data_IF_512650470871
#
_entry.id   IF_512650470871
#
_cell.length_a   1.000
_cell.length_b   1.000
_cell.length_c   1.000
_cell.angle_alpha   90.00
_cell.angle_beta   90.00
_cell.angle_gamma   90.00
#
_symmetry.space_group_name_H-M   'P 1'
#
loop_
_entity.id
_entity.type
_entity.pdbx_description
1 polymer ?
#
# COMPACT_ATOMS: atom_id res chain seq x y z
N UNK A 1 4.29 18.67 16.54
CA UNK A 1 3.82 19.01 15.43
C UNK A 1 3.07 17.71 14.95
N UNK A 2 2.03 17.15 15.16
CA UNK A 2 1.60 16.09 14.40
C UNK A 2 0.81 16.14 13.30
N UNK A 3 1.44 15.88 12.32
CA UNK A 3 0.48 15.95 10.92
C UNK A 3 -0.29 15.39 10.80
N UNK A 4 -1.76 15.46 10.78
CA UNK A 4 -3.11 14.79 10.60
C UNK A 4 -2.65 14.69 9.03
N UNK A 5 -2.61 13.10 8.86
CA UNK A 5 -2.47 12.94 7.04
C UNK A 5 -3.69 12.53 7.28
N UNK A 6 -4.96 12.81 6.23
CA UNK A 6 -6.15 12.51 6.25
C UNK A 6 -6.18 11.66 5.26
N UNK A 7 -6.51 10.30 5.17
CA UNK A 7 -6.74 8.97 4.60
C UNK A 7 -7.68 9.79 3.06
N UNK A 8 -7.29 9.49 1.56
CA UNK A 8 -8.21 9.90 0.90
C UNK A 8 -9.40 9.06 1.05
N UNK A 9 -10.41 9.42 0.94
CA UNK A 9 -11.91 8.90 0.66
C UNK A 9 -11.90 7.81 -0.78
N UNK A 10 -12.63 6.80 -0.89
CA UNK A 10 -13.08 6.27 -1.80
C UNK A 10 -13.21 6.54 -3.20
N UNK A 11 -13.58 7.64 -2.92
CA UNK A 11 -14.29 8.45 -4.11
C UNK A 11 -12.96 9.35 -4.63
N UNK A 12 -12.00 9.63 -4.19
CA UNK A 12 -10.83 10.44 -4.64
C UNK A 12 -9.55 9.64 -5.36
N UNK A 13 -9.93 8.20 -4.97
CA UNK A 13 -8.80 7.41 -5.75
C UNK A 13 -9.50 7.52 -7.40
N UNK A 14 -8.90 7.90 -8.01
CA UNK A 14 -9.28 8.11 -9.71
C UNK A 14 -7.87 7.60 -10.49
N UNK A 15 -7.75 6.65 -11.42
CA UNK A 15 -6.80 6.28 -12.37
C UNK A 15 -6.42 7.09 -13.05
N UNK A 16 -5.05 7.59 -13.06
CA UNK A 16 -4.06 8.56 -13.57
C UNK A 16 -3.55 9.57 -12.19
N UNK A 17 -4.55 9.64 -11.35
CA UNK A 17 -4.27 10.35 -10.62
C UNK A 17 -2.78 10.32 -9.83
N UNK A 18 -2.30 11.83 -9.02
CA UNK A 18 -1.27 11.36 -8.29
C UNK A 18 -1.49 11.80 -7.21
N UNK A 19 -1.23 10.36 -6.61
CA UNK A 19 -1.16 10.68 -4.98
C UNK A 19 -0.23 10.80 -4.25
N UNK A 20 -0.18 10.48 -2.47
CA UNK A 20 0.54 10.07 -1.65
C UNK A 20 0.49 8.76 -0.92
N UNK A 21 1.54 8.16 -0.63
CA UNK A 21 1.42 6.85 0.37
C UNK A 21 2.00 7.33 1.52
N UNK A 22 1.01 6.55 2.40
CA UNK A 22 1.61 6.82 3.93
C UNK A 22 3.42 6.28 4.37
N UNK A 23 3.61 6.85 4.96
CA UNK A 23 5.13 6.32 5.76
C UNK A 23 4.83 4.39 5.84
N UNK A 24 5.63 3.82 5.86
CA UNK A 24 5.67 2.45 6.80
C UNK A 24 4.36 1.41 6.00
N UNK A 25 3.43 2.37 5.31
CA UNK A 25 2.58 1.24 4.44
C UNK A 25 3.50 -0.24 4.34
N UNK A 26 2.90 -1.56 4.26
CA UNK A 26 2.85 -2.43 3.09
C UNK A 26 2.79 -2.35 2.02
N UNK A 27 3.67 -2.39 0.48
CA UNK A 27 4.13 -2.82 -0.78
C UNK A 27 4.01 -4.13 -0.79
N UNK A 28 2.96 -4.59 -1.77
CA UNK A 28 3.20 -5.97 -2.32
C UNK A 28 3.56 -6.23 -3.63
N UNK A 29 4.28 -7.01 -4.34
CA UNK A 29 4.04 -7.41 -5.62
C UNK A 29 2.90 -8.03 -6.20
N UNK A 30 2.60 -8.47 -5.34
CA UNK A 30 1.34 -9.68 -5.71
C UNK A 30 -0.16 -9.54 -4.79
N UNK A 31 -1.38 -9.39 -5.76
CA UNK A 31 -2.23 -9.28 -5.62
C UNK A 31 -2.87 -10.42 -4.49
N UNK A 32 -2.09 -11.18 -4.41
CA UNK A 32 -2.33 -12.50 -3.24
C UNK A 32 -2.11 -12.19 -2.20
N UNK A 33 -0.52 -11.75 -1.77
CA UNK A 33 0.01 -11.55 -0.43
C UNK A 33 -0.78 -10.62 0.06
N UNK A 34 -1.19 -9.65 -0.46
CA UNK A 34 -2.18 -8.23 -0.20
C UNK A 34 -3.57 -8.81 0.07
N UNK A 35 -3.59 -9.61 -0.32
CA UNK A 35 -5.36 -10.43 -0.19
C UNK A 35 -4.92 -11.32 1.38
N UNK A 36 -4.42 -11.86 1.12
CA UNK A 36 -4.07 -12.31 2.68
C UNK A 36 -3.52 -11.98 3.91
N UNK A 37 -3.31 -10.49 3.71
CA UNK A 37 -2.91 -9.87 4.57
C UNK A 37 -4.27 -9.15 5.35
N UNK A 38 -4.79 -8.69 4.18
CA UNK A 38 -6.13 -8.16 4.76
C UNK A 38 -6.78 -8.96 5.25
N UNK A 39 -7.14 -10.54 4.84
CA UNK A 39 -7.77 -11.18 5.50
C UNK A 39 -7.01 -11.40 7.11
N UNK A 40 -6.18 -11.95 6.75
CA UNK A 40 -5.70 -11.50 8.41
C UNK A 40 -5.80 -10.39 9.40
N UNK A 41 -5.73 -9.20 8.99
CA UNK A 41 -5.88 -8.32 9.66
C UNK A 41 -7.19 -7.88 9.44
N UNK A 42 -8.51 -8.81 9.12
CA UNK A 42 -9.80 -8.58 9.26
C UNK A 42 -9.80 -9.71 10.71
N UNK A 43 -9.20 -10.57 10.55
CA UNK A 43 -9.24 -12.06 11.66
C UNK A 43 -9.27 -11.12 13.25
N UNK A 44 -8.24 -10.24 12.58
CA UNK A 44 -7.91 -9.47 14.25
C UNK A 44 -6.93 -10.18 15.35
N UNK A 45 -6.04 -11.44 14.69
CA UNK A 45 -5.12 -11.87 14.43
C UNK A 45 -3.61 -11.35 14.77
N UNK A 46 -3.70 -10.25 15.43
CA UNK A 46 -2.53 -9.55 15.31
C UNK A 46 -1.07 -10.16 15.16
N UNK A 47 -0.76 -11.42 15.98
CA UNK A 47 0.36 -12.29 16.08
C UNK A 47 0.61 -12.57 14.57
N UNK A 48 -0.36 -13.25 13.85
CA UNK A 48 0.13 -14.06 13.08
C UNK A 48 0.06 -13.09 11.89
N UNK A 49 -0.67 -11.74 11.87
CA UNK A 49 -0.37 -11.02 11.15
C UNK A 49 0.84 -10.30 11.03
N UNK A 50 1.56 -9.89 11.86
CA UNK A 50 3.00 -9.81 12.28
C UNK A 50 3.97 -10.49 12.03
N UNK A 51 3.54 -11.93 12.16
CA UNK A 51 4.65 -13.38 11.61
C UNK A 51 4.64 -12.98 10.30
N UNK A 52 3.16 -12.81 9.40
CA UNK A 52 3.12 -13.59 7.86
C UNK A 52 3.54 -11.56 7.63
N UNK A 53 3.51 -10.32 7.88
CA UNK A 53 4.25 -9.04 7.86
C UNK A 53 6.07 -9.36 7.73
N UNK A 54 6.38 -9.78 8.39
CA UNK A 54 7.85 -9.92 9.24
C UNK A 54 8.73 -10.95 7.92
N UNK A 55 8.21 -12.14 7.96
CA UNK A 55 8.32 -12.78 6.60
C UNK A 55 8.21 -12.11 5.29
N UNK A 56 6.94 -12.04 5.25
CA UNK A 56 7.51 -11.14 3.46
C UNK A 56 8.73 -9.76 3.48
N UNK A 57 8.78 -8.65 4.44
CA UNK A 57 9.49 -7.97 4.62
C UNK A 57 11.37 -9.05 4.26
N UNK A 58 11.49 -9.95 5.64
CA UNK A 58 12.42 -10.76 5.18
C UNK A 58 13.10 -11.02 3.93
N UNK A 59 11.60 -11.53 3.18
CA UNK A 59 11.88 -12.24 1.57
C UNK A 59 11.78 -11.34 0.57
N UNK A 60 12.02 -10.41 0.90
CA UNK A 60 11.54 -9.22 0.02
C UNK A 60 10.78 -9.25 -0.84
N UNK A 61 9.87 -10.15 -0.68
CA UNK A 61 8.64 -10.50 -1.34
C UNK A 61 7.44 -8.70 -1.07
N UNK A 62 7.44 -8.02 0.31
CA UNK A 62 6.77 -7.09 0.25
C UNK A 62 7.74 -5.84 0.69
N UNK A 63 7.54 -4.85 0.76
CA UNK A 63 8.38 -3.71 1.28
C UNK A 63 7.55 -2.98 1.90
N UNK A 64 8.26 -1.98 2.67
CA UNK A 64 8.18 -0.80 3.30
C UNK A 64 8.74 0.24 3.32
N UNK A 65 8.36 1.71 3.47
CA UNK A 65 9.02 2.70 3.21
C UNK A 65 8.68 3.43 4.20
N UNK A 66 9.43 4.17 4.49
CA UNK A 66 9.72 4.99 6.08
C UNK A 66 9.29 6.84 5.65
N UNK A 67 9.25 6.52 4.40
CA UNK A 67 9.22 7.91 3.51
C UNK A 67 7.47 8.12 2.87
N UNK A 68 6.66 9.43 2.85
CA UNK A 68 5.74 9.08 1.87
C UNK A 68 6.38 9.40 0.36
N UNK A 69 5.47 8.48 -0.14
CA UNK A 69 5.74 8.39 -1.77
C UNK A 69 4.80 8.71 -2.66
N UNK A 70 5.35 9.47 -3.88
CA UNK A 70 4.50 10.04 -4.58
C UNK A 70 4.01 8.56 -5.28
N UNK A 71 2.94 7.89 -5.91
CA UNK A 71 2.83 7.16 -6.87
C UNK A 71 1.43 8.05 -8.02
N UNK A 72 1.58 6.80 -9.11
CA UNK A 72 0.34 7.25 -9.99
C UNK A 72 -0.75 5.82 -9.89
N UNK A 73 -1.89 6.53 -9.80
CA UNK A 73 -2.77 5.35 -9.62
C UNK A 73 -3.00 4.62 -10.87
N UNK A 74 -2.72 2.85 -10.99
CA UNK A 74 -3.15 2.83 -12.43
C UNK A 74 -4.35 1.64 -12.40
N UNK A 75 -5.01 1.41 -11.06
CA UNK A 75 -6.33 0.44 -11.44
C UNK A 75 -6.57 0.92 -9.69
N UNK A 76 -8.11 0.74 -9.40
CA UNK A 76 -8.50 0.78 -7.96
C UNK A 76 -9.73 -0.33 -8.54
N UNK A 77 -9.90 -1.17 -7.29
CA UNK A 77 -10.93 -2.64 -7.08
C UNK A 77 -11.44 -2.02 -5.46
N UNK A 78 -12.94 -1.19 -5.91
CA UNK A 78 -13.09 -1.34 -4.51
C UNK A 78 -13.91 -2.17 -3.30
N UNK A 79 -14.25 -3.37 -4.51
CA UNK A 79 -14.66 -4.58 -3.88
C UNK A 79 -13.79 -4.98 -2.50
N UNK A 80 -12.17 -5.47 -3.35
CA UNK A 80 -11.06 -5.91 -3.04
C UNK A 80 -10.26 -5.45 -2.17
N UNK A 81 -10.56 -3.81 -2.32
CA UNK A 81 -9.69 -2.76 -1.36
C UNK A 81 -8.36 -2.84 -1.91
N UNK A 82 -8.46 -2.50 -3.08
CA UNK A 82 -6.70 -2.94 -3.89
C UNK A 82 -6.86 -1.63 -4.87
N UNK A 83 -5.48 -0.60 -4.49
CA UNK A 83 -5.50 0.06 -5.12
C UNK A 83 -3.54 -0.89 -6.19
N UNK A 84 -3.83 -0.46 -7.56
CA UNK A 84 -2.45 -0.54 -8.12
C UNK A 84 -1.84 0.75 -8.53
N UNK A 85 -0.14 0.64 -8.04
CA UNK A 85 0.02 2.01 -8.45
C UNK A 85 1.36 2.38 -8.96
N UNK A 86 1.79 3.03 -9.48
CA UNK A 86 3.32 2.92 -10.07
C UNK A 86 3.72 4.14 -9.18
N UNK A 87 5.38 3.42 -8.59
CA UNK A 87 6.17 4.83 -8.05
C UNK A 87 6.62 5.42 -8.98
N UNK A 88 6.25 7.23 -8.21
CA UNK A 88 6.68 8.19 -9.38
C UNK A 88 7.96 9.43 -8.24
N UNK A 89 8.21 9.16 -7.14
CA UNK A 89 9.42 9.46 -6.41
C UNK A 89 10.86 9.08 -7.31
N UNK A 90 11.41 10.19 -7.33
CA UNK A 90 12.84 9.47 -7.85
C UNK A 90 13.55 8.45 -7.06
N UNK A 91 14.56 7.59 -7.46
CA UNK A 91 15.19 6.47 -6.88
C UNK A 91 14.94 5.29 -7.77
N UNK A 92 15.93 4.18 -6.99
CA UNK A 92 15.75 3.43 -7.58
C UNK A 92 14.92 2.38 -8.03
N UNK A 93 13.89 2.61 -7.43
CA UNK A 93 11.95 1.69 -7.70
C UNK A 93 11.19 2.87 -8.27
N UNK A 94 11.63 4.03 -8.90
CA UNK A 94 10.90 5.05 -9.73
C UNK A 94 10.72 3.98 -10.97
N UNK A 95 9.27 4.17 -11.13
CA UNK A 95 8.15 3.28 -12.28
C UNK A 95 8.51 1.85 -12.18
N UNK A 96 8.64 1.42 -10.79
CA UNK A 96 7.93 0.09 -10.45
C UNK A 96 6.32 0.19 -10.14
N UNK A 97 5.83 -0.87 -9.79
CA UNK A 97 4.78 -1.13 -9.84
C UNK A 97 4.09 -2.00 -8.37
N UNK A 98 3.35 -1.40 -7.60
CA UNK A 98 2.48 -2.34 -6.36
C UNK A 98 1.14 -2.19 -6.48
N UNK A 99 0.59 -3.28 -5.90
CA UNK A 99 -0.31 -3.18 -5.42
C UNK A 99 -0.85 -2.78 -3.58
N UNK A 100 -1.72 -2.29 -3.19
CA UNK A 100 -1.44 -1.36 -1.66
C UNK A 100 -3.27 -1.81 -1.32
N UNK A 101 -3.29 -1.53 -0.07
CA UNK A 101 -4.69 -1.38 0.69
C UNK A 101 -5.27 0.30 0.35
N UNK A 102 -6.08 0.27 -0.16
CA UNK A 102 -7.06 1.88 -0.35
C UNK A 102 -5.77 2.62 1.71
N UNK A 103 -6.62 2.02 2.49
CA UNK A 103 -5.93 2.79 3.50
C UNK A 103 -4.58 3.34 3.69
N UNK A 104 -3.36 2.83 2.68
CA UNK A 104 -2.02 3.62 2.65
C UNK A 104 -2.06 4.99 1.76
N UNK A 105 -3.02 4.79 0.74
CA UNK A 105 -3.17 6.05 0.38
C UNK A 105 -3.87 7.69 0.50
N UNK A 106 -2.92 8.62 0.66
CA UNK A 106 -3.80 10.01 0.97
C UNK A 106 -3.43 10.96 0.17
N UNK A 107 -3.83 11.77 0.11
CA UNK A 107 -4.01 13.10 -0.70
C UNK A 107 -2.81 14.12 -0.67
#
# INVERSE_FOLDING_TARGET
MLTHISSAHAGEIRRSALMQVKPDSIWFEDRAKLAHWQALRSAGDAKTLTSYQDGLLQAREAWQFTKPLTVRIRGFEPTTHLVEVEMQTEGRLQGSTWVLDPSAIVQ
#
